data_IF_978806268189
#
_entry.id   IF_978806268189
#
_cell.length_a   1.000
_cell.length_b   1.000
_cell.length_c   1.000
_cell.angle_alpha   90.00
_cell.angle_beta   90.00
_cell.angle_gamma   90.00
#
_symmetry.space_group_name_H-M   'P 1'
#
loop_
_entity.id
_entity.type
_entity.pdbx_description
1 polymer ?
#
# COMPACT_ATOMS: atom_id res chain seq x y z
N UNK A 1 9.03 -34.63 -11.54
CA UNK A 1 8.19 -33.79 -12.55
C UNK A 1 7.30 -32.37 -11.87
N UNK A 2 6.99 -32.18 -10.50
CA UNK A 2 6.04 -31.64 -9.97
C UNK A 2 5.84 -30.25 -9.17
N UNK A 3 6.91 -29.49 -9.19
CA UNK A 3 7.63 -28.14 -8.45
C UNK A 3 7.29 -27.08 -9.60
N UNK A 4 8.66 -28.01 -10.48
CA UNK A 4 8.78 -26.46 -11.56
C UNK A 4 7.39 -26.25 -12.13
N UNK A 5 6.78 -27.18 -12.58
CA UNK A 5 5.57 -26.72 -13.42
C UNK A 5 4.28 -26.06 -12.38
N UNK A 6 4.50 -26.07 -11.07
CA UNK A 6 3.69 -25.53 -10.17
C UNK A 6 3.86 -23.99 -10.14
N UNK A 7 4.92 -23.74 -10.12
CA UNK A 7 6.07 -22.57 -9.83
C UNK A 7 5.62 -21.66 -11.14
N UNK A 8 5.73 -22.34 -12.57
CA UNK A 8 6.29 -21.60 -13.89
C UNK A 8 4.25 -21.51 -13.86
N UNK A 9 3.35 -22.14 -13.70
CA UNK A 9 2.56 -22.10 -13.93
C UNK A 9 1.60 -20.93 -13.00
N UNK A 10 1.86 -20.83 -11.75
CA UNK A 10 1.58 -19.98 -10.75
C UNK A 10 2.43 -18.23 -11.16
N UNK A 11 3.72 -18.81 -11.75
CA UNK A 11 4.19 -17.43 -12.05
C UNK A 11 3.43 -16.53 -13.41
N UNK A 12 3.35 -17.63 -14.59
CA UNK A 12 2.73 -17.22 -15.68
C UNK A 12 1.38 -16.18 -14.98
N UNK A 13 0.59 -16.73 -14.33
CA UNK A 13 -0.83 -16.59 -13.74
C UNK A 13 -0.57 -14.94 -12.77
N UNK A 14 0.19 -15.22 -12.08
CA UNK A 14 0.83 -14.09 -11.19
C UNK A 14 0.79 -12.42 -12.61
N UNK A 15 1.58 -13.18 -13.10
CA UNK A 15 2.24 -12.03 -14.45
C UNK A 15 1.01 -11.94 -15.49
N UNK A 16 0.25 -12.74 -15.78
CA UNK A 16 -1.13 -12.23 -16.37
C UNK A 16 -2.15 -11.95 -15.53
N UNK A 17 -2.18 -11.46 -13.91
CA UNK A 17 -3.22 -11.48 -13.65
C UNK A 17 -2.77 -9.63 -13.35
N UNK A 18 -1.22 -9.81 -12.76
CA UNK A 18 -0.75 -8.05 -13.46
C UNK A 18 -0.38 -7.51 -14.33
N UNK A 19 -0.28 -8.11 -15.61
CA UNK A 19 -0.71 -7.45 -17.35
C UNK A 19 -2.21 -6.83 -17.12
N UNK A 20 -2.88 -8.37 -16.75
CA UNK A 20 -4.24 -7.66 -17.06
C UNK A 20 -5.30 -6.26 -16.34
N UNK A 21 -4.16 -6.11 -14.47
CA UNK A 21 -4.89 -5.20 -14.24
C UNK A 21 -4.35 -4.07 -14.12
N UNK A 22 -2.43 -4.36 -14.98
CA UNK A 22 -2.29 -2.84 -15.34
C UNK A 22 -3.27 -2.32 -16.78
N UNK A 23 -3.62 -3.07 -17.26
CA UNK A 23 -4.37 -3.05 -18.37
C UNK A 23 -5.77 -2.16 -17.93
N UNK A 24 -6.29 -2.77 -16.90
CA UNK A 24 -7.51 -2.77 -16.55
C UNK A 24 -7.37 -1.26 -16.00
N UNK A 25 -6.44 -0.70 -15.29
CA UNK A 25 -6.20 0.42 -14.23
C UNK A 25 -5.66 1.54 -15.55
N UNK A 26 -5.26 1.07 -16.92
CA UNK A 26 -5.16 2.17 -18.05
C UNK A 26 -6.43 1.99 -18.39
N UNK A 27 -7.13 1.62 -18.96
CA UNK A 27 -8.74 1.50 -19.22
C UNK A 27 -9.90 1.91 -18.59
N UNK A 28 -9.84 1.79 -17.18
CA UNK A 28 -10.72 2.61 -16.66
C UNK A 28 -10.36 4.05 -15.66
N UNK A 29 -9.26 4.45 -16.27
CA UNK A 29 -8.84 5.73 -15.67
C UNK A 29 -8.56 5.75 -14.00
N UNK A 30 -9.16 4.65 -13.21
CA UNK A 30 -8.56 4.39 -12.04
C UNK A 30 -7.71 4.31 -11.64
N UNK A 31 -7.14 5.65 -10.55
CA UNK A 31 -5.70 5.37 -10.60
C UNK A 31 -5.50 4.08 -9.58
N UNK A 32 -4.43 3.81 -10.30
CA UNK A 32 -3.73 2.52 -9.54
C UNK A 32 -2.76 2.19 -7.57
N UNK A 33 -3.97 3.27 -7.11
CA UNK A 33 -3.49 3.98 -5.46
C UNK A 33 -3.94 2.85 -5.13
N UNK A 34 -2.84 2.64 -3.65
CA UNK A 34 -3.35 2.04 -2.67
C UNK A 34 -3.86 2.92 -1.82
N UNK A 35 -4.67 4.01 -1.77
CA UNK A 35 -5.61 4.67 -0.87
C UNK A 35 -7.43 3.80 -0.90
N UNK A 36 -7.39 4.32 0.41
CA UNK A 36 -8.95 4.20 0.95
C UNK A 36 -9.77 5.62 -0.20
N UNK A 37 -10.82 4.91 -0.63
CA UNK A 37 -11.49 5.84 -1.41
C UNK A 37 -12.49 5.95 -0.62
N UNK A 38 -13.33 7.75 -0.49
CA UNK A 38 -14.29 7.51 0.31
C UNK A 38 -15.53 8.56 -1.22
N UNK A 39 -16.22 7.21 -0.98
CA UNK A 39 -17.20 8.06 -2.92
C UNK A 39 -18.72 8.16 -2.12
N UNK A 40 -19.48 9.03 -2.43
CA UNK A 40 -20.67 9.25 -2.37
C UNK A 40 -21.39 9.12 -3.56
N UNK A 41 -22.31 8.38 -4.29
CA UNK A 41 -23.05 8.70 -5.70
C UNK A 41 -23.85 10.26 -5.77
N UNK A 42 -24.11 10.94 -4.63
CA UNK A 42 -25.00 11.76 -4.31
C UNK A 42 -23.79 13.27 -4.67
N UNK A 43 -24.21 13.88 -6.04
CA UNK A 43 -23.72 15.24 -5.96
C UNK A 43 -24.60 16.20 -5.03
N UNK A 44 -25.96 16.03 -4.81
CA UNK A 44 -26.24 17.14 -4.04
C UNK A 44 -25.96 16.94 -3.00
N UNK A 45 -25.05 15.92 -2.07
CA UNK A 45 -24.54 16.20 -0.54
C UNK A 45 -23.78 16.40 -0.45
N UNK A 46 -22.60 16.45 -1.86
CA UNK A 46 -21.12 17.10 -1.70
C UNK A 46 -21.69 18.91 -1.66
N UNK A 47 -22.54 19.18 -2.65
CA UNK A 47 -22.28 20.57 -2.94
C UNK A 47 -23.05 21.11 -1.69
N UNK A 48 -24.53 20.16 -1.36
CA UNK A 48 -24.78 20.77 -0.08
C UNK A 48 -23.76 20.96 1.44
N UNK A 49 -22.83 20.19 1.09
CA UNK A 49 -21.54 19.87 2.18
C UNK A 49 -20.79 21.39 1.95
N UNK A 50 -20.15 21.52 0.59
CA UNK A 50 -19.23 22.31 0.21
C UNK A 50 -19.77 24.10 0.42
N UNK A 51 -21.20 23.91 0.19
CA UNK A 51 -21.88 25.28 0.68
C UNK A 51 -21.36 25.80 2.16
N UNK A 52 -21.60 24.47 3.30
CA UNK A 52 -21.31 24.59 5.01
C UNK A 52 -19.80 24.61 5.02
N UNK A 53 -19.31 25.51 4.99
CA UNK A 53 -17.37 26.12 5.18
C UNK A 53 -17.35 25.50 6.55
N UNK A 54 -18.01 25.43 7.96
CA UNK A 54 -17.99 25.11 8.79
C UNK A 54 -17.62 23.18 8.82
N UNK A 55 -19.00 22.81 8.48
CA UNK A 55 -19.39 21.61 8.55
C UNK A 55 -18.05 20.75 7.54
N UNK A 56 -17.34 20.97 6.32
CA UNK A 56 -16.60 20.84 5.47
C UNK A 56 -15.51 20.97 6.07
N UNK A 57 -14.69 22.14 6.67
CA UNK A 57 -13.42 22.29 7.41
C UNK A 57 -14.06 20.97 9.13
N UNK A 58 -14.95 20.56 9.61
CA UNK A 58 -14.92 19.99 10.57
C UNK A 58 -14.79 18.38 10.17
N UNK A 59 -15.68 18.07 9.10
CA UNK A 59 -15.50 16.68 8.25
C UNK A 59 -13.80 16.57 7.93
N UNK A 60 -12.94 17.71 7.72
CA UNK A 60 -11.30 17.22 6.71
C UNK A 60 -11.28 16.81 8.10
N UNK A 61 -11.16 18.29 9.21
CA UNK A 61 -10.51 17.68 10.21
C UNK A 61 -10.47 16.60 11.28
N UNK A 62 -11.80 16.04 11.01
CA UNK A 62 -12.01 14.80 11.66
C UNK A 62 -11.02 13.26 10.99
N UNK A 63 -11.38 13.11 9.56
CA UNK A 63 -10.44 12.44 8.73
C UNK A 63 -9.27 12.93 8.85
N UNK A 64 -8.64 13.96 8.88
CA UNK A 64 -6.87 14.00 9.50
C UNK A 64 -6.00 13.67 10.15
N UNK A 65 -7.41 14.22 11.80
CA UNK A 65 -7.03 13.62 12.78
C UNK A 65 -7.09 11.68 13.04
N UNK A 66 -7.98 11.56 12.24
CA UNK A 66 -7.94 9.74 12.06
C UNK A 66 -6.57 9.47 11.54
N UNK A 67 -6.69 9.67 10.15
CA UNK A 67 -5.21 9.93 9.32
C UNK A 67 -3.74 9.38 10.10
N UNK A 68 -3.70 10.74 10.85
CA UNK A 68 -2.58 10.92 12.11
C UNK A 68 -2.73 10.43 13.23
N UNK A 69 -3.59 9.70 13.48
CA UNK A 69 -3.59 8.53 14.95
C UNK A 69 -3.18 7.31 14.51
N UNK A 70 -3.92 6.94 13.18
CA UNK A 70 -3.19 5.95 12.44
C UNK A 70 -2.08 5.83 11.49
N UNK A 71 -1.40 6.65 11.74
CA UNK A 71 0.28 7.13 11.37
C UNK A 71 1.16 6.80 12.29
N UNK A 72 0.62 7.57 13.41
CA UNK A 72 1.49 7.47 14.81
C UNK A 72 1.60 5.81 14.98
N UNK A 73 0.61 5.26 14.71
CA UNK A 73 0.44 3.79 15.39
C UNK A 73 1.41 2.93 13.90
N UNK A 74 1.16 3.19 13.18
CA UNK A 74 2.11 2.63 12.12
C UNK A 74 3.20 2.87 12.26
N UNK A 75 4.10 4.16 12.69
CA UNK A 75 5.10 4.56 13.12
C UNK A 75 5.39 3.73 14.22
N UNK A 76 4.75 3.59 14.75
CA UNK A 76 5.33 3.02 16.30
C UNK A 76 5.64 2.15 15.81
N UNK A 77 4.43 0.86 15.17
CA UNK A 77 5.04 -0.49 15.25
C UNK A 77 6.00 -0.71 14.21
N UNK A 78 6.12 0.04 13.50
CA UNK A 78 7.79 0.03 11.94
C UNK A 78 8.87 0.22 12.86
N UNK A 79 9.10 0.74 13.69
CA UNK A 79 10.17 1.78 14.52
C UNK A 79 11.30 0.40 15.15
N UNK A 80 11.02 -0.65 15.08
CA UNK A 80 11.26 -1.87 15.86
C UNK A 80 12.32 -2.81 14.71
N UNK A 81 11.76 -2.37 13.79
CA UNK A 81 11.88 -2.93 12.29
C UNK A 81 12.97 -2.49 11.53
N UNK A 82 12.79 -0.92 11.46
CA UNK A 82 13.10 0.48 10.67
C UNK A 82 12.74 1.55 11.13
N UNK A 83 13.78 2.21 11.50
CA UNK A 83 13.51 4.06 12.27
C UNK A 83 13.74 4.75 10.89
N UNK A 84 14.12 4.34 9.58
CA UNK A 84 13.98 4.80 8.69
C UNK A 84 12.57 5.20 7.79
N UNK A 85 11.35 3.73 7.64
CA UNK A 85 10.42 3.61 7.51
C UNK A 85 9.35 5.00 8.51
N UNK A 86 9.83 4.31 10.25
CA UNK A 86 8.61 5.25 10.84
C UNK A 86 9.01 6.98 10.94
N UNK A 87 10.48 7.22 10.08
CA UNK A 87 10.71 9.00 9.96
C UNK A 87 10.17 9.52 8.55
N UNK A 88 9.90 8.11 7.49
CA UNK A 88 9.82 8.82 6.17
C UNK A 88 8.30 8.04 5.71
N UNK A 89 7.53 7.81 6.84
CA UNK A 89 5.73 7.75 6.77
C UNK A 89 5.48 9.09 6.88
N UNK A 90 4.47 8.97 5.76
CA UNK A 90 3.54 10.13 5.75
C UNK A 90 2.28 9.82 5.39
N UNK A 91 1.46 10.30 6.09
CA UNK A 91 -0.14 10.20 5.62
C UNK A 91 -0.65 11.07 4.40
N UNK A 92 -1.23 10.91 3.54
CA UNK A 92 -1.22 11.62 2.39
C UNK A 92 -3.09 11.39 2.12
N UNK A 93 -3.31 13.04 2.33
CA UNK A 93 -4.98 13.05 1.97
C UNK A 93 -5.34 13.85 0.61
N UNK A 94 -6.38 13.71 -0.17
CA UNK A 94 -6.58 14.61 -1.22
C UNK A 94 -7.97 14.54 -0.95
N UNK A 95 -8.42 15.95 -1.53
CA UNK A 95 -9.75 16.13 -2.10
C UNK A 95 -10.37 16.16 -3.55
N UNK A 96 -11.48 16.07 -3.70
CA UNK A 96 -11.87 16.48 -4.83
C UNK A 96 -12.37 17.72 -4.92
N UNK A 97 -13.54 18.41 -6.23
CA UNK A 97 -13.14 19.60 -6.76
C UNK A 97 -14.28 20.52 -5.47
N UNK A 98 -14.50 19.83 -4.72
CA UNK A 98 -15.43 20.83 -3.68
C UNK A 98 -14.81 21.19 -2.31
N UNK A 99 -13.28 20.30 -2.19
CA UNK A 99 -12.28 20.24 -1.25
C UNK A 99 -12.89 19.72 -0.35
N UNK A 100 -13.49 18.45 -0.35
CA UNK A 100 -14.16 16.97 0.13
C UNK A 100 -13.01 16.15 0.33
N UNK A 101 -12.27 15.74 1.30
CA UNK A 101 -11.33 14.57 1.44
C UNK A 101 -12.42 13.47 1.17
N UNK A 102 -11.68 12.63 0.15
CA UNK A 102 -11.84 11.99 -0.87
C UNK A 102 -11.14 10.51 -0.89
N UNK A 103 -9.42 10.65 -0.70
CA UNK A 103 -8.79 9.79 -0.93
C UNK A 103 -7.40 10.15 0.24
N UNK A 104 -7.26 8.90 1.00
CA UNK A 104 -6.70 8.64 1.77
C UNK A 104 -5.55 7.51 1.43
N UNK A 105 -3.77 8.34 2.19
CA UNK A 105 -3.11 7.37 1.92
C UNK A 105 -1.93 6.60 2.55
N UNK A 106 -1.22 6.42 2.77
CA UNK A 106 0.60 6.34 3.64
C UNK A 106 1.43 6.27 2.53
N UNK A 107 2.64 7.06 2.48
CA UNK A 107 3.43 7.10 1.72
C UNK A 107 4.71 6.37 2.90
N UNK A 108 5.38 5.73 2.44
CA UNK A 108 6.59 5.18 2.94
C UNK A 108 7.52 4.80 2.16
N UNK A 109 9.01 3.96 2.56
CA UNK A 109 10.18 3.58 1.67
C UNK A 109 9.71 2.34 1.54
N UNK A 110 9.86 2.11 0.14
CA UNK A 110 9.59 0.75 -0.39
C UNK A 110 9.84 -0.47 0.55
N UNK A 111 10.75 -0.29 0.98
CA UNK A 111 11.94 -1.60 1.44
C UNK A 111 10.91 -1.95 2.79
N UNK A 112 9.58 -1.66 3.53
CA UNK A 112 8.70 -1.72 4.53
C UNK A 112 7.61 -2.48 3.85
N UNK A 113 7.36 -2.82 2.41
CA UNK A 113 6.55 -4.22 1.98
C UNK A 113 7.80 -5.29 2.28
N UNK A 114 9.03 -4.88 2.02
CA UNK A 114 9.83 -6.01 2.16
C UNK A 114 9.60 -6.78 3.54
N UNK A 115 9.58 -6.29 4.68
CA UNK A 115 9.29 -6.07 6.05
C UNK A 115 7.90 -6.89 6.26
N UNK A 116 6.93 -5.98 5.45
CA UNK A 116 5.57 -6.88 5.77
C UNK A 116 5.57 -8.32 5.82
N UNK A 117 6.16 -8.30 4.31
CA UNK A 117 5.79 -9.75 3.46
C UNK A 117 6.45 -10.95 4.26
N UNK A 118 8.14 -10.52 4.50
CA UNK A 118 9.21 -11.42 5.09
C UNK A 118 9.46 -11.51 3.68
N UNK A 119 10.22 -10.67 2.90
CA UNK A 119 11.06 -11.09 1.94
C UNK A 119 12.65 -10.14 2.24
N UNK A 120 13.44 -11.08 1.84
CA UNK A 120 15.31 -10.53 1.92
C UNK A 120 15.96 -11.29 1.11
N UNK A 121 17.36 -11.11 1.18
CA UNK A 121 18.21 -11.59 0.53
C UNK A 121 18.01 -13.71 0.75
N UNK A 122 18.08 -14.35 -0.58
CA UNK A 122 17.98 -15.14 -0.93
C UNK A 122 16.08 -15.58 -0.56
N UNK A 123 15.22 -14.93 -0.23
CA UNK A 123 14.11 -15.17 0.64
C UNK A 123 13.26 -14.02 -0.57
N UNK A 124 12.49 -14.20 -1.69
CA UNK A 124 12.15 -13.31 -2.85
C UNK A 124 10.74 -13.79 -2.63
N UNK A 125 10.24 -12.55 -3.44
CA UNK A 125 8.57 -12.87 -3.68
C UNK A 125 8.67 -13.96 -5.03
N UNK A 126 7.54 -14.00 -5.34
CA UNK A 126 7.21 -14.30 -6.98
C UNK A 126 7.90 -14.36 -8.53
N UNK A 127 8.15 -12.99 -8.17
CA UNK A 127 8.84 -12.23 -9.57
C UNK A 127 10.15 -11.54 -9.68
N UNK A 128 11.38 -12.42 -10.01
CA UNK A 128 12.54 -11.87 -9.83
C UNK A 128 12.73 -10.88 -11.04
N UNK A 129 14.13 -9.87 -10.45
CA UNK A 129 14.75 -8.55 -11.23
C UNK A 129 15.88 -9.46 -11.74
N UNK A 130 16.69 -8.36 -12.16
CA UNK A 130 17.86 -8.30 -12.86
C UNK A 130 18.39 -6.60 -12.51
N UNK A 131 19.81 -6.98 -12.28
CA UNK A 131 19.97 -5.34 -11.90
C UNK A 131 21.97 -5.40 -12.11
N UNK A 132 22.51 -4.44 -12.43
CA UNK A 132 23.82 -4.17 -12.51
C UNK A 132 24.66 -4.36 -11.17
N UNK A 133 25.53 -5.44 -11.12
CA UNK A 133 26.05 -5.34 -9.67
C UNK A 133 27.31 -3.98 -9.67
N UNK A 134 26.45 -3.62 -8.15
CA UNK A 134 27.86 -2.16 -8.32
C UNK A 134 28.79 -2.28 -6.97
N UNK A 135 29.89 -1.85 -7.72
CA UNK A 135 31.00 -2.31 -6.28
C UNK A 135 31.24 -0.85 -5.85
N UNK A 136 31.59 -0.84 -4.59
CA UNK A 136 32.01 0.06 -3.44
C UNK A 136 33.55 0.42 -3.61
N UNK A 137 34.03 1.26 -3.90
CA UNK A 137 35.37 1.60 -3.61
C UNK A 137 35.60 2.99 -3.50
N UNK A 138 36.45 3.34 -2.50
CA UNK A 138 36.62 4.11 -1.81
C UNK A 138 35.34 5.21 -1.29
N UNK A 139 34.49 4.58 -1.06
CA UNK A 139 33.27 5.75 -1.22
C UNK A 139 32.17 5.83 -2.51
N UNK A 140 33.20 5.10 -3.14
CA UNK A 140 32.13 5.59 -4.96
C UNK A 140 31.51 4.45 -5.27
N UNK A 141 30.13 4.23 -5.73
CA UNK A 141 30.02 3.03 -6.46
C UNK A 141 30.16 3.13 -7.97
N UNK A 142 30.78 2.23 -8.90
CA UNK A 142 31.11 2.00 -9.83
C UNK A 142 30.46 0.81 -10.21
N UNK A 143 29.88 0.88 -11.90
CA UNK A 143 29.19 -0.22 -12.01
C UNK A 143 29.88 -0.89 -12.63
N UNK A 144 30.03 -2.49 -12.40
CA UNK A 144 31.09 -3.48 -12.29
C UNK A 144 30.32 -4.16 -14.50
N UNK A 145 29.50 -3.72 -14.63
CA UNK A 145 29.15 -3.97 -16.12
C UNK A 145 28.78 -5.49 -15.60
N UNK A 146 28.68 -6.34 -14.91
CA UNK A 146 27.94 -7.79 -14.34
C UNK A 146 26.38 -7.66 -14.11
N UNK A 147 25.47 -8.48 -14.56
CA UNK A 147 24.40 -8.47 -14.65
C UNK A 147 24.29 -9.65 -13.42
N UNK A 148 23.56 -9.26 -12.34
CA UNK A 148 23.09 -10.43 -11.51
C UNK A 148 21.40 -10.63 -11.92
N UNK A 149 21.13 -11.99 -11.23
CA UNK A 149 19.93 -11.95 -11.38
C UNK A 149 19.35 -12.56 -10.20
N UNK A 150 17.58 -12.63 -10.29
CA UNK A 150 17.41 -12.93 -9.27
C UNK A 150 17.60 -14.90 -8.51
N UNK A 151 18.03 -15.30 -8.05
CA UNK A 151 17.98 -16.45 -7.56
C UNK A 151 17.10 -17.59 -7.91
N UNK A 152 16.47 -18.39 -8.42
CA UNK A 152 15.12 -18.91 -8.69
C UNK A 152 15.05 -19.78 -7.49
N UNK A 153 15.93 -20.28 -7.07
CA UNK A 153 15.71 -20.70 -5.41
C UNK A 153 14.82 -20.23 -4.45
N UNK A 154 15.04 -18.54 -4.32
CA UNK A 154 14.59 -17.57 -3.85
C UNK A 154 12.97 -17.64 -2.90
N UNK A 155 12.71 -17.88 -4.60
CA UNK A 155 10.76 -17.48 -5.34
C UNK A 155 10.48 -18.31 -4.76
N UNK A 156 9.19 -17.40 -3.81
CA UNK A 156 7.77 -17.77 -3.74
C UNK A 156 8.65 -18.01 -1.98
N UNK A 157 9.47 -17.99 -1.29
CA UNK A 157 10.47 -18.12 0.17
C UNK A 157 10.04 -17.25 1.00
N UNK A 158 9.23 -15.83 0.52
CA UNK A 158 8.55 -15.17 1.45
C UNK A 158 7.86 -15.66 2.34
N UNK A 159 8.58 -15.04 3.77
CA UNK A 159 8.47 -15.16 5.07
C UNK A 159 8.94 -16.78 5.50
N UNK A 160 9.61 -17.09 4.71
CA UNK A 160 10.24 -18.85 5.08
C UNK A 160 11.95 -18.52 5.75
N UNK A 161 12.01 -19.47 6.33
CA UNK A 161 13.70 -19.13 6.82
C UNK A 161 13.78 -17.79 7.78
N UNK A 162 15.11 -17.07 7.09
CA UNK A 162 15.75 -16.39 8.27
C UNK A 162 15.48 -14.74 8.59
N UNK A 163 13.92 -14.97 7.72
CA UNK A 163 13.40 -13.13 7.34
C UNK A 163 12.18 -13.85 8.16
N UNK A 164 11.10 -13.55 9.23
CA UNK A 164 9.64 -13.70 9.40
C UNK A 164 9.09 -12.22 8.64
N UNK A 165 7.84 -12.41 8.15
CA UNK A 165 6.73 -11.29 8.01
C UNK A 165 6.32 -10.78 9.05
N UNK A 166 6.43 -9.62 9.32
CA UNK A 166 6.00 -8.65 10.51
C UNK A 166 4.98 -7.52 9.37
N UNK A 167 3.73 -8.16 10.18
CA UNK A 167 2.58 -7.78 9.51
C UNK A 167 2.13 -5.95 9.90
N UNK A 168 3.19 -5.48 9.68
CA UNK A 168 3.24 -3.88 10.16
C UNK A 168 2.19 -2.61 9.90
N UNK A 169 1.52 -3.03 8.91
CA UNK A 169 0.89 -2.16 8.19
C UNK A 169 -0.97 -2.31 8.10
N UNK A 170 -1.46 -3.83 7.37
CA UNK A 170 -2.94 -4.23 7.19
C UNK A 170 -3.54 -4.57 8.86
N UNK A 171 -3.02 -5.04 9.60
CA UNK A 171 -3.42 -5.10 10.76
C UNK A 171 -4.21 -3.50 11.60
N UNK A 172 -3.30 -3.08 11.66
CA UNK A 172 -3.37 -1.18 11.65
C UNK A 172 -4.23 -0.72 10.70
N UNK A 173 -4.35 -0.55 9.86
CA UNK A 173 -5.48 0.05 9.00
C UNK A 173 -6.54 -0.80 9.63
N UNK A 174 -6.97 -2.10 9.36
CA UNK A 174 -7.98 -3.14 9.21
C UNK A 174 -8.48 -2.61 10.76
N UNK A 175 -8.02 -2.32 11.78
CA UNK A 175 -8.77 -2.22 13.11
C UNK A 175 -9.28 -0.72 13.15
N UNK A 176 -8.27 0.09 12.06
CA UNK A 176 -9.04 1.70 12.26
C UNK A 176 -10.17 1.66 11.35
N UNK A 177 -10.50 0.93 10.85
CA UNK A 177 -11.59 1.16 9.46
C UNK A 177 -12.54 1.72 9.91
N UNK A 178 -13.45 1.00 11.14
CA UNK A 178 -14.25 1.12 11.59
C UNK A 178 -14.35 2.77 11.55
N UNK A 179 -13.32 3.27 12.82
CA UNK A 179 -13.43 4.50 13.07
C UNK A 179 -13.82 5.38 11.85
N UNK A 180 -13.02 5.50 11.02
CA UNK A 180 -13.20 6.14 9.62
C UNK A 180 -14.72 6.17 9.29
N UNK A 181 -15.02 4.85 9.43
CA UNK A 181 -17.27 4.71 8.95
C UNK A 181 -17.84 5.55 9.92
N UNK A 182 -17.84 5.76 11.67
CA UNK A 182 -18.14 6.08 11.95
C UNK A 182 -17.90 7.59 11.65
N UNK A 183 -16.84 7.97 11.13
CA UNK A 183 -16.67 9.65 10.76
C UNK A 183 -17.23 9.79 9.75
N UNK A 184 -17.04 9.32 8.91
CA UNK A 184 -17.67 9.76 7.62
C UNK A 184 -19.74 9.05 7.41
N UNK A 185 -20.08 8.95 8.72
CA UNK A 185 -21.94 8.71 8.29
C UNK A 185 -22.07 9.72 9.51
N UNK A 186 -21.35 10.48 9.85
CA UNK A 186 -21.56 11.26 11.25
C UNK A 186 -22.08 12.84 9.93
N UNK A 187 -21.38 12.78 8.81
CA UNK A 187 -21.29 14.12 7.75
C UNK A 187 -22.33 13.51 6.57
N UNK A 188 -21.91 12.11 5.79
CA UNK A 188 -22.74 11.50 4.68
C UNK A 188 -23.78 10.63 5.42
N UNK A 189 -24.76 10.68 4.53
CA UNK A 189 -25.47 9.44 4.38
C UNK A 189 -25.04 8.44 3.44
N UNK A 190 -24.69 8.66 2.56
CA UNK A 190 -24.40 8.08 1.24
C UNK A 190 -22.97 7.25 0.85
N UNK A 191 -22.34 8.55 1.93
CA UNK A 191 -20.83 8.07 1.77
C UNK A 191 -20.15 6.40 1.51
N UNK A 192 -19.39 5.72 0.40
CA UNK A 192 -18.77 4.52 0.75
C UNK A 192 -17.50 4.41 1.03
N UNK A 193 -16.63 3.66 1.93
CA UNK A 193 -15.24 3.33 1.78
C UNK A 193 -14.91 2.35 0.91
N UNK A 194 -14.68 2.49 -0.02
CA UNK A 194 -13.67 1.40 -0.20
C UNK A 194 -11.92 1.49 0.03
N UNK A 195 -11.71 0.78 0.90
CA UNK A 195 -10.41 0.33 1.65
C UNK A 195 -10.13 -0.96 0.92
N UNK A 196 -10.02 -1.74 -0.42
CA UNK A 196 -9.86 -3.00 -0.36
C UNK A 196 -8.29 -2.55 -1.35
N UNK A 197 -8.19 -1.52 -1.61
CA UNK A 197 -6.78 -1.38 -2.24
C UNK A 197 -5.57 -0.70 -1.45
N UNK A 198 -5.78 -0.56 0.20
CA UNK A 198 -5.04 0.33 0.96
C UNK A 198 -4.08 -1.17 1.59
N UNK A 199 -4.44 -2.46 1.70
CA UNK A 199 -3.53 -3.77 2.00
C UNK A 199 -2.12 -3.53 1.10
N UNK A 200 -1.62 -4.37 1.66
CA UNK A 200 0.19 -4.86 1.54
C UNK A 200 -0.07 -6.20 0.85
N UNK A 201 -1.09 -6.94 2.13
CA UNK A 201 -1.24 -8.23 1.59
C UNK A 201 -2.51 -8.16 0.60
N UNK A 202 -2.39 -9.05 -0.40
CA UNK A 202 -3.84 -9.27 -1.31
C UNK A 202 -4.40 -10.53 -0.87
N UNK A 203 -4.56 -11.07 0.71
CA UNK A 203 -4.92 -12.56 0.86
C UNK A 203 -6.49 -12.28 0.61
N UNK A 204 -7.30 -12.76 0.12
CA UNK A 204 -8.13 -12.77 -0.26
C UNK A 204 -9.20 -12.80 0.79
N UNK A 205 -9.77 -11.96 1.16
CA UNK A 205 -10.81 -11.84 2.13
C UNK A 205 -11.73 -13.18 1.85
N UNK A 206 -11.74 -13.84 3.04
CA UNK A 206 -12.48 -14.88 3.28
C UNK A 206 -13.77 -13.76 3.10
#
# INVERSE_FOLDING_TARGET
MGYYKRLSTYRAEVKRYNASRRKATQLTNAPASGLIRLETVSETERFSMAQDADRLTAYNKAVEKWQDSVARQLRAGIAGRSMRIARELEPRAYTDKYGIINRLGFSFPRHGIYIHKGAGEGQGGFIGSKWNYLKKINGVEIDTGIVRHTNLKSLGRQNEGNRRAYEWFDPVIRNRINELADIVTDYFDTMLIDATRIYIDKRNSL
#
